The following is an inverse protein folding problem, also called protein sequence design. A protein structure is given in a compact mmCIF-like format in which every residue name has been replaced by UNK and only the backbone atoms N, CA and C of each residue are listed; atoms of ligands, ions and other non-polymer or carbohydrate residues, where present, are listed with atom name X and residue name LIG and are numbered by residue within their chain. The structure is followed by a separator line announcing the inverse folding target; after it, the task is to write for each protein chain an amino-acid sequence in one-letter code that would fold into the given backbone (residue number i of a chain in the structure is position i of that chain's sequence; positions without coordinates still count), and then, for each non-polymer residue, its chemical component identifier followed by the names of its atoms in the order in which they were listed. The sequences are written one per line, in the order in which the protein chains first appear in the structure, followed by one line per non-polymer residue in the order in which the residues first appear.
data_IF_829281780130
#
_entry.id   IF_829281780130
#
_cell.length_a   1.000
_cell.length_b   1.000
_cell.length_c   1.000
_cell.angle_alpha   90.00
_cell.angle_beta   90.00
_cell.angle_gamma   90.00
#
_symmetry.space_group_name_H-M   'P 1'
#
loop_
_entity.id
_entity.type
_entity.pdbx_description
1 polymer ?
#
# COMPACT_ATOMS: atom_id res chain seq x y z
N UNK A 1 5.01 13.30 24.35
CA UNK A 1 4.98 13.66 23.31
C UNK A 1 3.73 12.68 22.82
N UNK A 2 3.17 12.80 21.75
CA UNK A 2 2.05 11.50 20.91
C UNK A 2 2.98 10.78 19.62
N UNK A 3 2.46 9.43 20.19
CA UNK A 3 3.36 8.79 18.84
C UNK A 3 3.15 9.01 17.71
N UNK A 4 4.42 8.73 16.72
CA UNK A 4 4.62 9.66 16.12
C UNK A 4 3.53 9.09 14.53
N UNK A 5 2.96 9.58 14.13
CA UNK A 5 2.09 9.09 12.96
C UNK A 5 2.37 9.14 11.76
N UNK A 6 2.14 8.37 10.65
CA UNK A 6 2.36 7.49 9.67
C UNK A 6 1.65 7.59 8.59
N UNK A 7 1.85 8.33 7.22
CA UNK A 7 0.91 8.40 6.16
C UNK A 7 1.33 7.55 4.92
N UNK A 8 0.10 6.95 4.24
CA UNK A 8 0.43 6.06 2.78
C UNK A 8 0.51 7.40 2.09
N UNK A 9 1.59 8.20 1.19
CA UNK A 9 1.63 9.37 0.15
C UNK A 9 1.55 8.66 -1.27
N UNK A 10 1.99 7.57 -1.43
CA UNK A 10 1.09 7.21 -2.76
C UNK A 10 0.66 5.54 -2.59
N UNK A 11 0.40 5.25 -3.70
CA UNK A 11 0.32 3.52 -3.91
C UNK A 11 0.06 3.34 -5.15
N UNK A 12 0.67 2.09 -5.44
CA UNK A 12 0.00 1.37 -7.32
C UNK A 12 0.24 -0.15 -7.54
N UNK A 13 -0.37 -0.57 -8.58
CA UNK A 13 -0.69 -2.03 -8.53
C UNK A 13 0.29 -2.19 -9.99
N UNK A 14 1.24 -3.16 -10.69
CA UNK A 14 1.49 -3.26 -11.54
C UNK A 14 1.66 -5.09 -11.86
N UNK A 15 1.15 -5.34 -12.90
CA UNK A 15 0.83 -6.72 -13.22
C UNK A 15 1.29 -7.47 -15.01
N UNK A 16 1.07 -8.60 -14.96
CA UNK A 16 1.75 -8.99 -16.42
C UNK A 16 1.99 -8.12 -17.89
N UNK A 17 0.93 -7.04 -17.56
CA UNK A 17 0.99 -6.58 -19.19
C UNK A 17 1.68 -5.48 -19.10
N UNK A 18 2.83 -5.31 -17.54
CA UNK A 18 4.10 -4.16 -17.60
C UNK A 18 5.39 -5.03 -18.00
N UNK A 19 5.26 -6.20 -18.41
CA UNK A 19 6.09 -7.24 -18.63
C UNK A 19 6.95 -8.03 -17.59
N UNK A 20 8.02 -8.48 -17.16
CA UNK A 20 8.33 -9.69 -16.60
C UNK A 20 8.34 -8.86 -15.38
N UNK A 21 8.56 -9.82 -13.91
CA UNK A 21 8.76 -9.21 -12.27
C UNK A 21 9.46 -7.66 -12.56
N UNK A 22 10.54 -7.67 -12.61
CA UNK A 22 11.65 -6.84 -12.79
C UNK A 22 10.61 -5.49 -13.73
N UNK A 23 10.02 -5.80 -14.80
CA UNK A 23 9.47 -4.74 -15.23
C UNK A 23 8.14 -4.36 -14.53
N UNK A 24 7.47 -5.33 -14.11
CA UNK A 24 6.26 -5.01 -13.17
C UNK A 24 7.11 -4.06 -11.72
N UNK A 25 7.91 -4.74 -11.15
CA UNK A 25 8.18 -3.61 -10.03
C UNK A 25 8.32 -2.80 -10.01
N UNK A 26 9.34 -2.18 -11.51
CA UNK A 26 9.73 -0.71 -11.79
C UNK A 26 8.60 0.03 -12.02
N UNK A 27 7.32 -0.59 -12.96
CA UNK A 27 6.32 -0.06 -12.70
C UNK A 27 5.33 0.59 -11.50
N UNK A 28 5.28 -0.30 -11.00
CA UNK A 28 4.92 -0.31 -9.32
C UNK A 28 5.42 0.85 -8.46
N UNK A 29 6.62 0.82 -8.57
CA UNK A 29 7.57 1.52 -7.82
C UNK A 29 7.16 2.85 -8.82
N UNK A 30 7.68 3.23 -9.88
CA UNK A 30 7.10 4.57 -10.48
C UNK A 30 6.23 5.28 -10.10
N UNK A 31 4.67 4.49 -10.34
CA UNK A 31 3.50 5.27 -10.25
C UNK A 31 3.35 5.08 -8.25
N UNK A 32 3.64 4.36 -7.76
CA UNK A 32 3.59 4.90 -6.16
C UNK A 32 4.51 5.99 -5.62
N UNK A 33 5.53 6.08 -6.64
CA UNK A 33 6.33 7.47 -6.13
C UNK A 33 5.66 8.97 -6.87
N UNK A 34 5.10 8.34 -8.07
CA UNK A 34 4.64 9.74 -9.00
C UNK A 34 3.51 9.63 -8.32
N UNK A 35 2.43 8.61 -7.90
CA UNK A 35 1.18 9.41 -7.15
C UNK A 35 1.73 10.35 -5.65
N UNK A 36 3.13 9.40 -4.95
CA UNK A 36 3.44 10.46 -3.85
C UNK A 36 3.94 11.66 -4.40
N UNK A 37 4.40 11.96 -5.38
CA UNK A 37 5.36 13.27 -5.82
C UNK A 37 6.14 13.45 -5.11
N UNK A 38 7.14 12.08 -5.17
CA UNK A 38 8.56 11.83 -4.51
C UNK A 38 9.62 11.23 -5.66
N UNK A 39 10.79 11.80 -5.22
CA UNK A 39 11.71 10.89 -6.13
C UNK A 39 12.22 9.90 -5.27
N UNK A 40 13.01 9.30 -5.53
CA UNK A 40 13.85 8.08 -5.15
C UNK A 40 15.00 8.76 -4.33
N UNK A 41 14.94 9.89 -4.15
CA UNK A 41 16.48 10.68 -2.75
C UNK A 41 15.65 10.63 -2.05
N UNK A 42 13.81 11.67 -2.20
CA UNK A 42 13.92 11.44 -1.04
C UNK A 42 13.36 9.96 0.17
N UNK A 43 13.20 8.86 -0.59
CA UNK A 43 13.68 7.57 0.09
C UNK A 43 14.61 7.33 1.07
N UNK A 44 13.95 7.20 2.54
CA UNK A 44 15.31 6.62 3.39
C UNK A 44 15.53 5.01 3.36
N UNK A 45 14.36 4.55 3.47
CA UNK A 45 14.53 2.88 3.57
C UNK A 45 13.63 2.62 1.86
N UNK A 46 14.31 1.14 1.61
CA UNK A 46 13.08 0.53 1.05
C UNK A 46 12.57 -0.71 1.56
N UNK A 47 11.73 -1.19 1.29
CA UNK A 47 11.70 -3.02 1.89
C UNK A 47 10.83 -3.95 0.31
N UNK A 48 11.40 -4.49 0.56
CA UNK A 48 10.82 -5.17 -0.63
C UNK A 48 10.34 -6.62 -0.39
N UNK A 49 9.70 -7.29 -0.95
CA UNK A 49 9.16 -8.52 -0.28
C UNK A 49 9.35 -9.89 -1.12
N UNK A 50 9.12 -11.03 -0.42
CA UNK A 50 9.19 -12.15 -1.19
C UNK A 50 7.80 -13.08 -0.54
N UNK A 51 7.27 -14.18 -1.27
CA UNK A 51 6.42 -14.88 -1.16
C UNK A 51 6.57 -16.51 -1.41
N UNK A 52 7.07 -17.38 -0.77
CA UNK A 52 7.61 -18.37 -0.97
C UNK A 52 9.10 -18.30 -1.53
N UNK A 53 9.35 -18.96 -2.73
CA UNK A 53 10.44 -18.83 -3.92
C UNK A 53 10.07 -17.51 -4.84
N UNK A 54 9.19 -16.89 -4.90
CA UNK A 54 8.69 -15.71 -5.30
C UNK A 54 9.19 -14.74 -4.74
N UNK A 55 10.49 -14.06 -5.26
CA UNK A 55 11.24 -12.60 -4.45
C UNK A 55 11.35 -11.46 -5.35
N UNK A 56 10.98 -10.38 -5.07
CA UNK A 56 11.38 -9.18 -5.76
C UNK A 56 13.09 -8.91 -5.38
N UNK A 57 13.67 -8.77 -6.79
CA UNK A 57 14.57 -8.61 -6.06
C UNK A 57 15.45 -7.12 -5.88
N UNK A 58 16.05 -7.05 -4.66
CA UNK A 58 16.92 -5.41 -4.32
C UNK A 58 17.23 -4.52 -6.03
N UNK A 59 17.76 -5.45 -6.85
CA UNK A 59 18.11 -4.86 -8.18
C UNK A 59 17.77 -4.22 -9.09
N UNK A 60 16.31 -4.25 -8.81
CA UNK A 60 15.20 -3.51 -9.18
C UNK A 60 14.94 -2.27 -9.39
N UNK A 61 15.68 -2.17 -8.29
CA UNK A 61 16.08 -0.49 -7.50
C UNK A 61 16.69 0.61 -8.28
N UNK A 62 17.88 -0.53 -8.22
CA UNK A 62 19.39 0.38 -9.18
C UNK A 62 18.90 1.01 -10.36
N UNK A 63 17.56 0.96 -10.63
CA UNK A 63 17.29 1.85 -12.20
C UNK A 63 16.93 2.88 -11.48
N UNK A 64 15.82 3.20 -10.63
CA UNK A 64 16.14 4.77 -9.88
C UNK A 64 17.09 5.60 -8.77
N UNK A 65 17.87 4.20 -8.64
CA UNK A 65 19.47 5.27 -8.20
C UNK A 65 20.33 4.24 -7.34
N UNK A 66 21.64 3.87 -7.77
CA UNK A 66 22.62 3.51 -6.86
C UNK A 66 23.08 3.87 -5.62
N UNK A 67 22.80 5.07 -5.74
CA UNK A 67 23.36 5.74 -3.90
C UNK A 67 21.66 6.17 -3.39
N UNK A 68 21.39 5.12 -2.55
CA UNK A 68 19.38 6.01 -2.03
C UNK A 68 19.34 4.79 -1.52
N UNK A 69 18.26 4.56 0.24
CA UNK A 69 17.91 3.25 0.67
C UNK A 69 18.34 2.12 0.37
N UNK A 70 19.09 1.73 1.73
CA UNK A 70 18.79 0.41 2.63
C UNK A 70 17.79 -0.61 2.05
N UNK A 71 17.90 -1.48 1.28
CA UNK A 71 16.33 -2.44 0.92
C UNK A 71 16.65 -3.45 1.99
N UNK A 72 15.66 -3.61 2.68
CA UNK A 72 15.35 -4.47 3.38
C UNK A 72 14.59 -5.89 3.13
N UNK A 73 14.88 -6.96 2.75
CA UNK A 73 13.91 -7.98 2.02
C UNK A 73 12.96 -8.65 3.27
N UNK A 74 11.64 -8.95 3.16
CA UNK A 74 10.89 -8.96 4.29
C UNK A 74 9.73 -9.97 3.58
N UNK A 75 9.16 -11.13 4.53
CA UNK A 75 7.74 -11.96 4.23
C UNK A 75 6.91 -10.63 3.98
N UNK A 76 6.28 -10.92 2.96
CA UNK A 76 4.95 -9.95 2.04
C UNK A 76 3.89 -9.89 3.33
N UNK A 77 3.68 -10.67 4.52
CA UNK A 77 2.35 -10.08 5.21
C UNK A 77 2.81 -9.78 6.38
N UNK A 78 4.55 -9.31 6.65
CA UNK A 78 5.09 -8.37 7.32
C UNK A 78 5.14 -7.24 7.02
N UNK A 79 5.34 -6.85 5.91
CA UNK A 79 5.96 -5.85 4.78
C UNK A 79 5.63 -4.52 5.36
N UNK A 80 4.10 -4.23 5.17
CA UNK A 80 3.25 -3.23 6.19
C UNK A 80 3.70 -2.84 7.51
N UNK A 81 3.75 -3.75 8.10
CA UNK A 81 3.93 -3.53 9.38
C UNK A 81 5.44 -2.98 9.82
N UNK A 82 6.25 -3.77 9.20
CA UNK A 82 8.23 -3.42 8.91
C UNK A 82 7.84 -1.88 9.06
N UNK A 83 7.48 -1.46 7.62
CA UNK A 83 7.33 -0.05 6.92
C UNK A 83 6.82 0.58 7.88
N UNK A 84 5.64 0.07 8.55
CA UNK A 84 5.20 1.44 9.74
C UNK A 84 5.63 1.68 10.71
N UNK A 85 6.75 1.03 10.97
CA UNK A 85 7.50 0.72 12.32
C UNK A 85 8.85 1.66 12.18
N UNK A 86 9.49 1.29 10.57
CA UNK A 86 10.48 2.17 10.13
C UNK A 86 10.66 3.78 10.35
N UNK A 87 8.68 3.97 9.67
CA UNK A 87 8.23 5.57 9.98
C UNK A 87 8.20 5.82 11.72
N UNK A 88 7.40 5.52 12.05
CA UNK A 88 6.79 5.29 13.08
C UNK A 88 7.82 5.60 14.31
N UNK A 89 8.74 4.66 14.26
CA UNK A 89 10.42 4.97 15.43
C UNK A 89 11.14 6.38 14.54
N UNK A 90 11.02 7.28 13.85
CA UNK A 90 11.46 7.81 13.17
C UNK A 90 12.84 7.58 12.64
N UNK A 91 12.78 6.45 12.58
CA UNK A 91 14.29 5.42 11.38
C UNK A 91 14.43 6.36 9.88
N UNK A 92 12.65 6.35 9.57
CA UNK A 92 12.72 6.54 8.31
C UNK A 92 11.44 7.99 8.25
N UNK A 93 11.70 8.30 7.42
CA UNK A 93 11.10 9.62 7.05
C UNK A 93 10.01 9.32 5.93
N UNK A 94 10.27 8.95 4.92
CA UNK A 94 10.19 8.01 3.90
C UNK A 94 10.70 6.75 3.47
N UNK A 95 9.52 5.39 3.05
CA UNK A 95 9.78 4.46 3.33
C UNK A 95 9.23 3.71 1.78
N UNK A 96 9.79 3.34 0.87
CA UNK A 96 8.78 2.75 -0.13
C UNK A 96 8.95 1.17 0.03
N UNK A 97 7.88 0.65 -0.25
CA UNK A 97 7.43 -1.09 0.09
C UNK A 97 6.89 -1.29 -1.33
N UNK A 98 7.60 -2.52 -1.82
CA UNK A 98 7.10 -3.41 -2.92
C UNK A 98 6.71 -4.51 -2.73
N UNK A 99 5.78 -4.94 -2.93
CA UNK A 99 4.76 -6.05 -2.10
C UNK A 99 4.19 -7.03 -3.37
N UNK A 100 4.03 -8.36 -2.93
CA UNK A 100 3.60 -9.68 -4.11
C UNK A 100 2.13 -9.12 -3.51
N UNK A 101 1.30 -9.44 -4.74
CA UNK A 101 -0.32 -10.16 -4.37
C UNK A 101 -0.69 -11.06 -5.63
N UNK A 102 -1.78 -11.58 -5.63
CA UNK A 102 -2.35 -12.31 -6.52
C UNK A 102 -3.53 -11.75 -7.18
N UNK A 103 -4.17 -11.94 -7.88
CA UNK A 103 -5.15 -11.46 -8.37
C UNK A 103 -6.63 -12.85 -8.04
N UNK A 104 -7.81 -12.95 -7.05
CA UNK A 104 -7.81 -13.84 -6.76
C UNK A 104 -9.38 -13.95 -8.00
N UNK A 105 -9.86 -13.39 -8.72
CA UNK A 105 -10.70 -12.95 -9.23
C UNK A 105 -11.00 -14.14 -10.74
N UNK A 106 -9.68 -14.73 -10.81
CA UNK A 106 -9.73 -15.65 -11.84
C UNK A 106 -9.12 -17.21 -11.29
N UNK A 107 -9.85 -18.71 -11.45
CA UNK A 107 -9.41 -19.98 -10.84
C UNK A 107 -8.06 -20.17 -10.85
N UNK A 108 -8.11 -20.57 -9.57
CA UNK A 108 -6.68 -20.96 -8.93
C UNK A 108 -5.56 -20.96 -9.58
N UNK A 109 -5.81 -22.04 -11.00
CA UNK A 109 -4.93 -22.07 -11.79
C UNK A 109 -4.11 -20.71 -12.91
N UNK A 110 -5.12 -19.53 -12.99
CA UNK A 110 -4.16 -18.64 -13.31
C UNK A 110 -4.36 -17.30 -12.74
N UNK A 111 -3.99 -17.76 -11.73
CA UNK A 111 -3.98 -16.36 -10.31
C UNK A 111 -2.96 -15.59 -10.97
N UNK A 112 -2.57 -14.28 -11.62
CA UNK A 112 -1.84 -13.75 -12.03
C UNK A 112 -1.07 -13.13 -10.78
N UNK A 113 0.30 -12.73 -10.73
CA UNK A 113 0.69 -12.27 -9.67
C UNK A 113 0.98 -10.81 -10.09
N UNK A 114 0.57 -9.57 -9.02
CA UNK A 114 0.39 -8.55 -9.06
C UNK A 114 1.57 -7.59 -8.26
N UNK A 115 2.11 -6.99 -8.57
CA UNK A 115 3.32 -5.94 -7.30
C UNK A 115 2.45 -4.46 -6.63
N UNK A 116 2.40 -4.35 -5.75
CA UNK A 116 2.14 -3.55 -5.46
C UNK A 116 2.74 -2.56 -4.68
N UNK A 117 2.98 -1.25 -4.83
CA UNK A 117 3.79 -0.29 -4.88
C UNK A 117 3.47 0.54 -3.63
N UNK A 118 3.83 1.27 -2.46
CA UNK A 118 3.58 2.07 -1.29
C UNK A 118 4.74 2.81 -0.92
N UNK A 119 4.55 4.13 -0.63
CA UNK A 119 5.24 5.14 0.22
C UNK A 119 4.28 5.15 0.95
N UNK A 120 5.51 4.95 2.31
CA UNK A 120 4.84 5.59 3.99
C UNK A 120 5.70 6.94 4.11
N UNK A 121 5.24 7.83 4.59
CA UNK A 121 5.49 9.10 5.08
C UNK A 121 5.51 9.65 6.72
N UNK A 122 6.52 9.97 7.39
CA UNK A 122 6.18 10.73 8.43
C UNK A 122 5.03 11.71 8.74
N UNK A 123 4.53 12.53 9.40
CA UNK A 123 4.36 13.22 9.60
C UNK A 123 4.93 15.12 9.29
N UNK A 124 6.23 14.70 10.05
CA UNK A 124 7.00 15.51 9.37
C UNK A 124 7.26 15.87 7.88
N UNK A 125 7.44 14.88 7.54
CA UNK A 125 7.74 14.67 6.08
C UNK A 125 5.88 15.36 5.03
N UNK A 126 5.58 14.76 5.64
CA UNK A 126 3.84 15.00 5.27
C UNK A 126 3.80 17.02 5.31
N UNK A 127 4.05 17.64 6.36
CA UNK A 127 3.97 18.78 6.35
C UNK A 127 4.76 19.71 5.67
N UNK A 128 5.81 19.15 5.28
CA UNK A 128 6.60 20.01 4.50
C UNK A 128 6.50 19.88 2.79
N UNK A 129 5.49 18.78 2.76
CA UNK A 129 4.65 18.79 1.44
C UNK A 129 3.26 18.70 0.96
N UNK A 130 3.04 20.12 1.00
CA UNK A 130 1.60 20.54 1.02
C UNK A 130 0.48 19.60 0.04
N UNK A 131 0.82 19.55 -1.05
CA UNK A 131 0.37 18.61 -2.15
C UNK A 131 0.21 17.60 -1.47
N UNK A 132 0.57 16.79 -0.72
CA UNK A 132 -0.39 15.51 0.39
C UNK A 132 -1.13 15.47 1.12
N UNK A 133 -1.43 16.88 1.76
CA UNK A 133 -2.14 16.62 3.10
C UNK A 133 -3.49 16.15 2.66
N UNK A 134 -4.29 16.22 1.85
CA UNK A 134 -5.47 16.35 1.14
C UNK A 134 -5.70 14.56 0.55
N UNK A 135 -4.93 14.33 -0.19
CA UNK A 135 -5.13 12.63 -0.53
C UNK A 135 -4.43 11.74 0.39
N UNK A 136 -3.18 12.16 1.36
CA UNK A 136 -2.53 10.97 2.00
C UNK A 136 -3.62 10.65 3.18
N UNK A 137 -3.04 9.05 3.43
CA UNK A 137 -3.86 8.15 4.09
C UNK A 137 -3.12 8.07 5.47
N UNK A 138 -3.92 7.93 6.98
CA UNK A 138 -2.95 7.94 8.03
C UNK A 138 -2.96 6.75 7.99
N UNK A 139 -2.47 5.89 8.93
CA UNK A 139 -2.23 4.69 9.61
C UNK A 139 -2.08 4.95 11.08
N UNK A 140 -3.64 4.85 11.76
CA UNK A 140 -4.08 5.21 12.76
C UNK A 140 -3.41 3.85 13.61
N UNK A 141 -3.33 2.69 13.52
CA UNK A 141 -3.38 1.32 14.12
C UNK A 141 -2.49 0.20 13.06
N UNK A 142 -1.48 -0.21 13.86
CA UNK A 142 -1.06 -1.40 12.81
C UNK A 142 -0.42 -2.36 14.07
N UNK A 143 -0.55 -3.79 13.88
CA UNK A 143 -0.25 -4.91 14.61
C UNK A 143 0.05 -6.33 13.95
N UNK A 144 1.02 -6.45 14.23
CA UNK A 144 0.92 -8.05 13.76
C UNK A 144 1.34 -9.51 14.55
N UNK A 145 0.31 -10.41 14.79
CA UNK A 145 0.39 -11.56 15.64
C UNK A 145 0.68 -12.56 14.52
N UNK A 146 1.38 -13.80 15.56
CA UNK A 146 1.63 -14.99 15.48
C UNK A 146 1.41 -16.17 15.68
N UNK A 147 1.06 -17.30 15.20
CA UNK A 147 0.45 -18.30 16.00
C UNK A 147 1.58 -19.14 16.85
N UNK A 148 2.62 -18.72 16.56
CA UNK A 148 4.23 -19.32 17.34
C UNK A 148 4.23 -18.60 18.67
N UNK A 149 4.02 -17.73 18.66
CA UNK A 149 3.79 -17.20 20.13
C UNK A 149 2.31 -17.75 21.33
N UNK A 150 1.38 -17.85 20.52
CA UNK A 150 0.27 -18.43 21.03
C UNK A 150 0.76 -20.27 21.20
N UNK A 151 1.72 -21.09 20.70
CA UNK A 151 1.36 -22.63 21.22
C UNK A 151 1.54 -22.37 22.45
N UNK A 152 2.44 -21.94 23.26
CA UNK A 152 2.43 -21.89 24.60
C UNK A 152 1.68 -22.14 25.79
N UNK A 153 0.39 -21.94 24.74
CA UNK A 153 -0.83 -21.62 25.65
C UNK A 153 -1.86 -22.67 24.97
N UNK A 154 -1.49 -23.76 24.53
CA UNK A 154 -2.58 -24.76 23.81
C UNK A 154 -3.46 -24.20 22.88
N UNK A 155 -2.63 -25.07 21.92
CA UNK A 155 -3.47 -24.96 20.53
C UNK A 155 -3.62 -23.80 19.33
N UNK A 156 -3.62 -24.05 18.17
CA UNK A 156 -3.30 -22.98 17.38
C UNK A 156 -4.49 -22.64 17.24
N UNK A 157 -5.42 -21.44 17.32
CA UNK A 157 -6.60 -21.09 17.25
C UNK A 157 -6.48 -19.52 16.24
N UNK A 158 -6.64 -19.91 14.49
CA UNK A 158 -6.93 -18.60 13.89
C UNK A 158 -7.05 -17.56 14.62
N UNK A 159 -8.42 -17.84 14.92
CA UNK A 159 -9.78 -16.85 15.69
C UNK A 159 -9.00 -16.18 16.72
N UNK A 160 -8.18 -16.57 17.40
CA UNK A 160 -7.09 -15.62 18.60
C UNK A 160 -6.50 -15.01 18.03
N UNK A 161 -5.46 -15.29 17.17
CA UNK A 161 -4.38 -14.61 16.10
C UNK A 161 -5.53 -13.49 15.54
N UNK A 162 -6.36 -13.02 14.85
CA UNK A 162 -7.13 -12.45 14.56
C UNK A 162 -7.59 -11.20 15.80
N UNK A 163 -7.97 -11.63 16.77
CA UNK A 163 -8.57 -11.18 17.99
C UNK A 163 -7.23 -10.19 18.43
N UNK A 164 -6.37 -10.79 18.63
CA UNK A 164 -4.66 -10.16 18.89
C UNK A 164 -4.65 -8.90 18.15
N UNK A 165 -4.13 -9.50 17.31
CA UNK A 165 -3.81 -8.72 15.93
C UNK A 165 -4.78 -7.19 15.87
N UNK A 166 -6.23 -7.37 15.91
CA UNK A 166 -7.29 -6.67 15.64
C UNK A 166 -7.43 -5.70 17.13
N UNK A 167 -7.22 -6.11 18.49
CA UNK A 167 -7.15 -5.63 19.88
C UNK A 167 -6.16 -4.87 19.59
N UNK A 168 -5.11 -5.38 19.24
CA UNK A 168 -3.39 -4.27 19.76
C UNK A 168 -3.57 -3.00 18.41
N UNK A 169 -4.30 -3.31 17.29
CA UNK A 169 -4.17 -2.41 16.22
C UNK A 169 -5.21 -1.52 16.91
N UNK A 170 -6.30 -1.59 17.04
CA UNK A 170 -7.37 -0.52 18.07
C UNK A 170 -7.01 0.00 19.23
N UNK A 171 -6.37 -0.62 20.12
CA UNK A 171 -5.52 -0.02 21.02
C UNK A 171 -4.63 1.14 20.37
N UNK A 172 -3.58 1.07 19.94
CA UNK A 172 -2.55 1.95 19.11
C UNK A 172 -3.61 2.96 18.19
N UNK A 173 -4.77 2.83 17.76
CA UNK A 173 -5.18 3.92 17.46
C UNK A 173 -6.13 4.57 18.27
N UNK A 174 -6.11 4.35 19.54
CA UNK A 174 -7.28 4.71 20.35
C UNK A 174 -8.35 4.61 19.90
N UNK A 175 -8.98 3.74 19.40
CA UNK A 175 -10.51 3.40 18.88
C UNK A 175 -10.77 2.10 19.39
N UNK A 176 -11.99 2.28 19.30
CA UNK A 176 -13.64 0.96 19.78
C UNK A 176 -13.65 0.65 18.48
N UNK A 177 -14.07 -1.10 18.72
CA UNK A 177 -14.64 -1.28 17.58
C UNK A 177 -15.80 -0.92 16.83
N UNK A 178 -16.61 0.13 17.49
CA UNK A 178 -17.35 0.45 17.09
C UNK A 178 -17.18 1.64 16.13
N UNK A 179 -16.10 1.93 16.14
CA UNK A 179 -15.77 3.53 15.71
C UNK A 179 -15.51 3.01 14.06
N UNK A 180 -15.40 1.96 13.85
CA UNK A 180 -14.79 1.51 12.97
C UNK A 180 -16.10 1.07 11.93
N UNK A 181 -16.11 1.73 10.41
CA UNK A 181 -17.54 1.66 10.00
C UNK A 181 -16.75 0.40 8.66
N UNK A 182 -15.71 0.19 8.60
CA UNK A 182 -15.58 -0.72 7.41
C UNK A 182 -14.51 -1.54 7.71
N UNK A 183 -14.54 -2.92 7.04
CA UNK A 183 -13.61 -4.22 7.27
C UNK A 183 -13.37 -4.75 6.40
N UNK A 184 -12.44 -4.40 5.69
CA UNK A 184 -11.67 -5.22 4.50
C UNK A 184 -11.02 -6.79 5.01
N UNK A 185 -11.80 -8.01 4.46
CA UNK A 185 -11.39 -9.15 5.00
C UNK A 185 -11.02 -9.86 3.58
N UNK A 186 -9.94 -10.56 3.49
CA UNK A 186 -9.32 -11.47 2.23
C UNK A 186 -10.75 -12.27 2.04
N UNK A 187 -10.46 -12.39 0.80
CA UNK A 187 -11.88 -13.79 0.19
C UNK A 187 -12.09 -14.90 1.56
N UNK A 188 -10.70 -15.66 1.17
CA UNK A 188 -11.30 -16.77 2.15
C UNK A 188 -11.71 -16.62 3.74
N UNK A 189 -11.33 -15.41 4.01
CA UNK A 189 -11.83 -15.67 5.66
C UNK A 189 -13.26 -14.54 5.54
N UNK A 190 -14.13 -14.24 4.75
CA UNK A 190 -15.14 -13.39 4.57
C UNK A 190 -16.34 -14.84 4.80
N UNK A 191 -16.17 -15.76 4.15
CA UNK A 191 -16.89 -17.03 4.50
C UNK A 191 -16.76 -17.54 5.45
N UNK A 192 -15.72 -17.93 6.16
CA UNK A 192 -14.94 -19.09 7.17
C UNK A 192 -14.96 -18.42 8.84
N UNK A 193 -15.11 -17.12 9.13
CA UNK A 193 -14.74 -16.69 10.26
C UNK A 193 -15.34 -15.63 11.01
N UNK A 194 -16.40 -16.11 11.46
CA UNK A 194 -17.50 -15.12 12.45
C UNK A 194 -17.19 -14.38 13.59
N UNK A 195 -15.90 -15.26 14.46
CA UNK A 195 -15.01 -14.64 15.65
C UNK A 195 -14.81 -14.44 16.07
N UNK A 196 -13.50 -14.15 14.82
CA UNK A 196 -12.76 -12.70 14.87
C UNK A 196 -13.62 -11.27 14.84
N UNK A 197 -14.57 -11.13 14.03
CA UNK A 197 -15.52 -10.27 14.09
C UNK A 197 -16.28 -9.98 15.10
N UNK A 198 -16.31 -10.45 16.39
CA UNK A 198 -17.64 -10.68 17.45
C UNK A 198 -17.97 -9.43 17.63
N UNK A 199 -16.56 -8.53 17.70
CA UNK A 199 -16.41 -7.15 18.33
C UNK A 199 -16.97 -5.77 17.20
N UNK A 200 -16.84 -6.26 16.15
CA UNK A 200 -18.02 -5.71 15.16
C UNK A 200 -19.19 -5.12 15.29
N UNK A 201 -20.08 -4.70 14.80
CA UNK A 201 -21.34 -4.64 14.20
C UNK A 201 -21.95 -5.42 13.25
N UNK A 202 -22.98 -5.69 12.96
CA UNK A 202 -23.82 -6.67 12.13
C UNK A 202 -23.96 -6.15 10.84
N UNK A 203 -23.93 -4.20 10.46
CA UNK A 203 -23.46 -3.76 9.68
C UNK A 203 -22.95 -3.77 9.17
N UNK A 204 -21.48 -3.52 9.82
CA UNK A 204 -20.46 -3.45 9.70
C UNK A 204 -19.77 -4.26 8.73
N UNK A 205 -20.65 -5.36 9.54
CA UNK A 205 -19.51 -6.99 8.83
C UNK A 205 -20.17 -7.23 7.79
N UNK A 206 -21.68 -6.94 7.57
CA UNK A 206 -22.54 -7.06 6.22
C UNK A 206 -22.16 -5.95 5.02
N UNK A 207 -21.44 -4.86 5.53
CA UNK A 207 -20.98 -3.70 4.48
C UNK A 207 -19.81 -4.07 4.13
N UNK A 208 -18.93 -4.81 4.71
CA UNK A 208 -17.33 -6.09 4.71
C UNK A 208 -17.82 -6.96 3.96
N UNK A 209 -18.72 -7.58 3.54
CA UNK A 209 -18.97 -8.77 2.63
C UNK A 209 -19.53 -8.47 1.48
N UNK A 210 -20.12 -6.94 1.23
CA UNK A 210 -20.34 -6.03 -0.15
C UNK A 210 -19.42 -5.30 -0.82
N UNK A 211 -18.00 -4.95 0.05
CA UNK A 211 -17.06 -4.65 -0.66
C UNK A 211 -16.44 -5.23 -1.82
N UNK A 212 -16.36 -4.99 -3.13
CA UNK A 212 -15.74 -5.39 -4.35
C UNK A 212 -14.21 -5.57 -3.69
N UNK A 213 -13.91 -6.46 -3.45
CA UNK A 213 -12.31 -7.12 -3.10
C UNK A 213 -12.15 -7.69 -4.37
N UNK A 214 -11.20 -6.73 -5.72
CA UNK A 214 -10.64 -7.49 -6.56
C UNK A 214 -9.65 -8.51 -5.85
N UNK A 215 -10.04 -9.98 -5.97
CA UNK A 215 -9.15 -10.77 -5.31
C UNK A 215 -8.04 -10.53 -4.95
N UNK A 216 -7.75 -10.31 -3.76
CA UNK A 216 -6.38 -9.99 -3.31
C UNK A 216 -6.20 -11.23 -1.97
N UNK A 217 -5.30 -12.04 -2.51
CA UNK A 217 -4.59 -12.86 -1.35
C UNK A 217 -4.16 -12.31 -0.17
N UNK A 218 -3.26 -11.20 0.04
CA UNK A 218 -1.77 -10.95 0.61
C UNK A 218 -2.91 -9.60 1.62
N UNK A 219 -4.06 -9.14 0.74
CA UNK A 219 -4.87 -7.87 0.94
C UNK A 219 -3.81 -6.27 0.71
N UNK A 220 -2.92 -6.90 -0.21
CA UNK A 220 -1.49 -5.77 -0.36
C UNK A 220 -3.11 -5.02 -1.52
N UNK A 221 -3.12 -5.58 -2.78
CA UNK A 221 -3.86 -4.92 -3.91
C UNK A 221 -4.96 -4.35 -2.83
N UNK A 222 -5.63 -4.89 -2.20
CA UNK A 222 -7.25 -4.78 -1.24
C UNK A 222 -6.22 -3.07 -0.99
N UNK A 223 -5.43 -2.67 -0.35
CA UNK A 223 -5.02 -1.33 0.47
C UNK A 223 -4.77 -0.18 -0.28
N UNK A 224 -4.49 -0.64 -1.41
CA UNK A 224 -4.65 0.11 -2.94
C UNK A 224 -6.12 0.56 -3.35
N UNK A 225 -6.92 -0.40 -3.47
CA UNK A 225 -8.35 0.14 -3.59
C UNK A 225 -8.84 1.10 -2.82
N UNK A 226 -8.72 0.10 -1.59
CA UNK A 226 -9.05 1.04 -0.39
C UNK A 226 -8.62 2.38 -0.17
N UNK A 227 -7.37 2.85 -0.49
CA UNK A 227 -6.61 4.46 -0.45
C UNK A 227 -7.10 5.19 -1.52
N UNK A 228 -7.41 4.18 -2.76
CA UNK A 228 -8.61 4.89 -3.74
C UNK A 228 -9.65 5.24 -3.77
N UNK A 229 -10.36 4.12 -3.05
CA UNK A 229 -11.69 5.11 -2.35
C UNK A 229 -11.84 5.80 -1.40
N UNK A 230 -10.70 5.98 -0.24
CA UNK A 230 -10.81 6.82 0.53
C UNK A 230 -11.13 8.58 0.17
N UNK A 231 -9.90 8.22 -1.24
CA UNK A 231 -9.77 9.39 -1.90
C UNK A 231 -10.86 10.02 -2.88
N UNK A 232 -11.79 9.46 -3.07
CA UNK A 232 -12.81 9.43 -4.22
C UNK A 232 -12.66 9.36 -5.52
N UNK A 233 -11.37 8.13 -5.91
CA UNK A 233 -10.55 8.33 -7.10
C UNK A 233 -11.81 6.65 -7.75
N UNK A 234 -11.89 5.65 -7.10
CA UNK A 234 -12.65 4.75 -7.20
C UNK A 234 -13.98 5.02 -6.82
N UNK A 235 -14.73 3.88 -7.17
CA UNK A 235 -16.11 3.68 -6.92
C UNK A 235 -16.59 3.80 -4.80
N UNK A 236 -17.76 5.26 -5.18
CA UNK A 236 -17.86 5.47 -3.74
C UNK A 236 -18.24 4.32 -2.74
N UNK A 237 -17.88 4.46 -1.36
CA UNK A 237 -17.69 3.62 -0.38
C UNK A 237 -19.18 3.69 0.13
N UNK A 238 -20.07 2.91 0.47
CA UNK A 238 -21.31 2.34 0.50
C UNK A 238 -21.78 3.14 1.84
N UNK A 239 -21.01 3.54 2.97
CA UNK A 239 -21.15 4.22 3.80
C UNK A 239 -19.57 5.40 3.78
N UNK A 240 -20.07 6.72 4.45
CA UNK A 240 -19.28 7.87 4.97
C UNK A 240 -18.62 7.11 5.85
N UNK A 241 -17.54 6.27 5.32
CA UNK A 241 -16.16 5.97 6.40
C UNK A 241 -14.94 6.63 6.70
N UNK A 242 -14.61 6.74 7.95
CA UNK A 242 -14.08 7.58 8.53
C UNK A 242 -12.66 6.58 8.96
N UNK A 243 -13.30 5.63 9.23
CA UNK A 243 -11.99 4.83 10.18
C UNK A 243 -12.16 3.23 8.88
N UNK A 244 -11.36 2.75 8.33
CA UNK A 244 -11.40 1.23 7.87
C UNK A 244 -10.39 0.35 8.57
N UNK A 245 -10.69 -0.67 8.98
CA UNK A 245 -9.82 -2.43 9.27
C UNK A 245 -9.76 -2.95 7.97
N UNK A 246 -8.20 -2.90 7.82
CA UNK A 246 -7.43 -3.86 6.61
C UNK A 246 -6.88 -5.38 7.26
N UNK A 247 -7.53 -6.03 7.47
CA UNK A 247 -6.79 -7.58 7.71
C UNK A 247 -6.18 -8.08 6.44
N UNK A 248 -4.82 -8.63 7.02
CA UNK A 248 -4.27 -9.16 5.58
C UNK A 248 -3.55 -11.01 6.52
N UNK A 249 -4.22 -11.39 6.00
CA UNK A 249 -3.90 -13.02 6.16
C UNK A 249 -2.37 -13.56 5.47
N UNK A 250 -1.39 -13.38 6.57
CA UNK A 250 -0.24 -14.52 6.24
C UNK A 250 -0.04 -15.20 6.05
N UNK A 251 1.13 -16.19 5.37
CA UNK A 251 1.44 -17.75 5.65
C UNK A 251 1.48 -17.66 7.13
N UNK A 252 1.50 -18.98 7.26
CA UNK A 252 1.88 -19.97 8.42
C UNK A 252 0.41 -19.14 9.71
N UNK A 253 -0.63 -18.80 9.29
CA UNK A 253 -1.22 -18.10 10.51
C UNK A 253 -0.93 -16.27 10.91
N UNK A 254 0.43 -16.32 10.56
CA UNK A 254 0.70 -14.34 10.87
C UNK A 254 -0.67 -13.94 10.19
N UNK A 255 -0.91 -13.36 11.11
CA UNK A 255 -1.83 -11.93 10.95
C UNK A 255 -1.27 -10.46 11.17
N UNK A 256 -1.46 -9.41 9.88
CA UNK A 256 -0.99 -8.77 9.58
C UNK A 256 -2.49 -7.68 9.73
N UNK A 257 -2.91 -6.34 10.50
CA UNK A 257 -4.36 -5.65 10.40
C UNK A 257 -3.34 -4.06 10.53
N UNK A 258 -4.33 -3.29 9.69
CA UNK A 258 -4.24 -2.25 9.56
C UNK A 258 -5.18 -1.08 9.70
N UNK A 259 -5.21 -0.20 10.73
CA UNK A 259 -6.55 0.74 10.57
C UNK A 259 -6.51 2.17 9.91
N UNK A 260 -7.01 2.71 8.60
CA UNK A 260 -6.69 3.64 7.97
C UNK A 260 -7.78 4.43 8.12
N UNK A 261 -7.37 5.87 8.10
CA UNK A 261 -8.06 7.11 7.59
C UNK A 261 -8.01 8.19 6.78
N UNK A 262 -8.65 9.46 6.34
CA UNK A 262 -8.22 10.55 5.75
C UNK A 262 -6.85 11.04 6.86
N UNK A 263 -5.87 11.79 6.34
CA UNK A 263 -4.99 12.08 7.19
C UNK A 263 -5.72 14.01 7.74
N UNK A 264 -6.90 14.46 6.97
CA UNK A 264 -7.35 15.32 7.39
C UNK A 264 -8.40 15.08 8.14
N UNK A 265 -8.84 14.40 8.32
CA UNK A 265 -9.73 13.70 9.57
C UNK A 265 -11.06 13.58 8.96
N UNK A 266 -11.58 13.48 7.53
CA UNK A 266 -12.24 13.54 6.95
C UNK A 266 -12.72 12.36 6.85
N UNK A 267 -14.52 11.89 6.56
CA UNK A 267 -14.81 11.16 5.79
C UNK A 267 -14.04 11.10 4.41
N UNK A 268 -14.20 9.59 3.95
CA UNK A 268 -13.93 9.25 2.49
C UNK A 268 -14.74 10.27 1.49
N UNK A 269 -14.25 10.77 0.90
CA UNK A 269 -14.67 11.92 -0.54
C UNK A 269 -15.21 11.45 -1.63
N UNK A 270 -15.77 11.82 -2.52
CA UNK A 270 -16.97 11.16 -3.04
C UNK A 270 -16.13 11.79 -4.47
N UNK A 271 -16.70 11.26 -5.68
CA UNK A 271 -15.86 11.57 -6.83
C UNK A 271 -15.80 13.32 -7.33
N UNK A 272 -17.09 13.96 -7.22
CA UNK A 272 -17.45 15.01 -7.62
C UNK A 272 -16.93 16.27 -7.01
N UNK A 273 -16.40 15.59 -5.70
CA UNK A 273 -15.51 16.69 -4.82
C UNK A 273 -14.31 16.37 -5.28
N UNK A 274 -13.71 15.61 -5.94
CA UNK A 274 -12.22 15.58 -6.54
C UNK A 274 -11.94 15.32 -8.18
N UNK A 275 -13.06 14.94 -8.49
CA UNK A 275 -12.77 15.12 -10.45
C UNK A 275 -11.76 16.61 -11.14
N UNK A 276 -11.70 17.32 -10.05
CA UNK A 276 -11.03 18.94 -10.93
C UNK A 276 -9.75 19.02 -9.54
N UNK A 277 -9.99 18.27 -8.73
CA UNK A 277 -8.57 18.62 -7.81
C UNK A 277 -7.19 17.75 -8.37
N UNK A 278 -6.16 18.96 -8.28
CA UNK A 278 -4.48 18.58 -8.94
C UNK A 278 -4.12 17.40 -7.46
N UNK A 279 -3.97 16.34 -7.79
CA UNK A 279 -3.57 15.57 -6.97
C UNK A 279 -2.32 14.21 -7.76
N UNK A 280 -2.21 13.32 -7.10
CA UNK A 280 -1.70 11.96 -8.10
C UNK A 280 -2.06 11.74 -9.10
N UNK A 281 -3.65 11.94 -9.59
CA UNK A 281 -3.98 11.91 -10.76
C UNK A 281 -2.91 12.48 -12.17
N UNK A 282 -2.73 13.88 -11.72
CA UNK A 282 -2.34 14.91 -12.58
C UNK A 282 -0.59 13.97 -12.25
N UNK A 283 0.01 13.89 -11.77
CA UNK A 283 1.67 13.43 -11.67
C UNK A 283 1.73 12.33 -13.11
N UNK A 284 0.71 11.63 -12.43
CA UNK A 284 0.41 10.14 -13.05
C UNK A 284 -0.24 10.22 -14.84
N UNK A 285 -0.83 11.08 -14.44
CA UNK A 285 -1.50 11.61 -16.10
C UNK A 285 -2.80 10.82 -16.43
N UNK A 286 -3.28 10.07 -15.48
CA UNK A 286 -4.71 9.32 -15.46
C UNK A 286 -5.23 9.05 -14.30
N UNK A 287 -6.10 8.77 -13.83
CA UNK A 287 -6.96 8.05 -12.80
C UNK A 287 -6.35 6.29 -12.88
N UNK A 288 -5.18 6.34 -12.00
CA UNK A 288 -5.04 4.49 -11.73
C UNK A 288 -6.20 3.75 -10.99
N UNK A 289 -7.24 4.20 -10.59
CA UNK A 289 -8.34 3.55 -10.42
C UNK A 289 -9.52 2.91 -11.59
N UNK A 290 -9.07 4.08 -12.50
CA UNK A 290 -10.14 3.49 -13.99
C UNK A 290 -9.37 2.99 -14.72
N UNK A 291 -8.37 3.17 -15.04
CA UNK A 291 -7.55 2.16 -15.91
C UNK A 291 -6.28 1.95 -15.37
N UNK A 292 -5.30 1.00 -16.40
CA UNK A 292 -3.87 1.28 -16.25
C UNK A 292 -3.24 1.54 -17.23
N UNK A 293 -2.19 2.27 -17.37
CA UNK A 293 -1.35 3.11 -18.28
C UNK A 293 0.30 2.66 -17.97
N UNK A 294 0.96 1.80 -19.26
CA UNK A 294 2.12 1.44 -19.21
C UNK A 294 3.20 3.16 -18.65
N UNK A 295 4.22 2.45 -18.03
CA UNK A 295 5.18 3.67 -17.89
C UNK A 295 6.03 3.90 -18.83
N UNK A 296 6.51 5.31 -18.95
CA UNK A 296 7.18 5.56 -20.15
C UNK A 296 8.59 6.07 -19.69
N UNK A 297 9.62 6.07 -20.73
CA UNK A 297 11.24 6.40 -19.91
C UNK A 297 10.98 7.74 -18.87
N UNK A 298 10.21 8.63 -19.52
CA UNK A 298 10.24 10.30 -18.98
C UNK A 298 9.83 9.89 -17.48
N UNK A 299 8.30 8.98 -17.20
CA UNK A 299 7.89 8.90 -15.77
C UNK A 299 9.05 8.14 -15.13
N UNK A 300 9.94 7.16 -15.50
CA UNK A 300 10.98 6.55 -14.96
C UNK A 300 12.16 8.08 -14.57
N UNK A 301 12.30 8.34 -15.16
CA UNK A 301 13.30 9.43 -15.48
C UNK A 301 12.79 10.38 -14.08
N UNK A 302 11.69 10.78 -14.03
CA UNK A 302 10.66 11.68 -13.06
C UNK A 302 10.82 11.33 -11.82
N UNK A 303 11.13 9.90 -11.77
CA UNK A 303 11.34 9.70 -9.79
C UNK A 303 12.29 9.11 -9.54
N UNK A 304 14.10 9.24 -10.33
CA UNK A 304 15.01 8.94 -10.33
C UNK A 304 15.39 9.32 -9.13
N UNK A 305 16.24 9.06 -8.37
CA UNK A 305 17.54 9.99 -7.61
C UNK A 305 18.18 11.26 -7.91
N UNK A 306 18.55 12.50 -7.24
CA UNK A 306 18.50 13.75 -8.01
C UNK A 306 20.22 13.56 -8.51
N UNK A 307 20.93 12.62 -7.99
CA UNK A 307 22.37 13.02 -8.22
C UNK A 307 22.67 12.38 -9.06
N UNK A 308 24.08 12.56 -9.81
CA UNK A 308 24.20 11.84 -11.45
C UNK A 308 24.59 10.82 -11.30
N UNK A 309 23.83 10.32 -12.21
CA UNK A 309 23.87 8.73 -12.23
C UNK A 309 24.91 8.38 -13.35
N UNK A 310 26.30 7.59 -13.12
CA UNK A 310 26.67 6.86 -13.43
C UNK A 310 25.91 5.51 -14.20
N UNK A 311 25.99 5.53 -15.67
CA UNK A 311 25.19 4.05 -16.42
C UNK A 311 26.08 3.25 -16.13
N UNK A 312 26.21 2.01 -15.34
CA UNK A 312 26.53 0.80 -15.42
C UNK A 312 25.52 -0.02 -17.01
N UNK A 313 26.18 -0.90 -17.43
CA UNK A 313 26.04 -1.76 -18.64
C UNK A 313 24.90 -2.92 -18.24
N UNK A 314 23.75 -1.94 -17.33
CA UNK A 314 22.39 -3.14 -17.17
C UNK A 314 21.77 -2.89 -18.73
N UNK A 315 20.66 -4.22 -19.03
CA UNK A 315 19.73 -4.15 -19.86
C UNK A 315 18.85 -2.80 -19.35
N UNK A 316 19.03 -2.07 -20.31
CA UNK A 316 17.97 -1.08 -20.35
C UNK A 316 16.59 -1.35 -20.65
N UNK A 317 15.80 -1.27 -20.01
CA UNK A 317 14.01 -1.69 -19.99
C UNK A 317 14.21 -0.80 -21.43
N UNK A 318 13.04 -1.67 -21.86
CA UNK A 318 12.47 -1.24 -23.59
C UNK A 318 11.47 -0.27 -23.33
N UNK A 319 11.32 0.96 -22.67
CA UNK A 319 9.98 1.69 -22.52
C UNK A 319 9.71 2.40 -24.10
N UNK A 320 8.34 3.10 -23.91
CA UNK A 320 7.75 4.56 -25.23
C UNK A 320 8.75 5.38 -24.29
N UNK A 321 9.05 6.40 -25.30
CA UNK A 321 9.04 7.52 -25.07
C UNK A 321 7.89 8.20 -25.28
N UNK A 322 7.48 9.26 -24.22
CA UNK A 322 5.81 10.02 -24.36
C UNK A 322 6.13 11.16 -25.56
N UNK A 323 7.25 11.68 -26.11
CA UNK A 323 7.16 12.11 -27.17
C UNK A 323 6.53 13.52 -26.85
N UNK A 324 7.27 14.67 -26.28
CA UNK A 324 7.25 16.19 -25.03
C UNK A 324 7.80 16.99 -24.74
N UNK A 325 7.76 18.34 -24.58
CA UNK A 325 8.86 19.16 -24.42
C UNK A 325 9.24 18.76 -23.01
N UNK A 326 10.92 17.96 -22.18
CA UNK A 326 11.37 18.01 -21.40
C UNK A 326 10.72 18.99 -20.41
N UNK A 327 10.69 20.24 -20.11
CA UNK A 327 10.36 21.09 -19.22
C UNK A 327 9.19 20.51 -18.33
N UNK A 328 8.51 20.14 -18.85
CA UNK A 328 6.76 20.19 -18.04
C UNK A 328 7.07 18.74 -16.97
N UNK A 329 8.20 17.86 -17.53
CA UNK A 329 8.28 17.26 -16.05
C UNK A 329 9.50 17.35 -15.24
N UNK A 330 9.96 18.17 -15.08
CA UNK A 330 10.77 18.54 -14.12
C UNK A 330 10.67 19.44 -13.04
N UNK A 331 8.95 19.53 -12.48
CA UNK A 331 8.23 20.14 -11.82
C UNK A 331 7.91 19.20 -10.56
N UNK A 332 8.55 17.76 -10.84
CA UNK A 332 8.32 17.02 -9.49
C UNK A 332 9.32 17.44 -8.30
#
# INVERSE_FOLDING_TARGET
MGNPKVHIAGVAVAGSEDGDLRDAVIAAATRAMLDAGVTYTDVNQSIVSFEDELRISPKSLDTFGLEGAPVSEVNNGSALFAATQSVRSGQSDCTLILGLDTNTSKSASSAQALVVGVVLVSELFLTSHAYLKDSSIRICGSALASPIHLRSLGSSDPSRTARIAVGSALRQAQLRPTDIQLLHLPHDLRESNPRALSGFDAATSELSRSLRSEGSATGLAALVTLVWQFRGWADDLPVDAHNCLLYTSGREGVTSVLIISRSDGRAAVKWEEVEHVRDGRERLGYNPAAKTKKICVEDVEAVRARVEFVPESQKRLQLPAKGGDRAALARL
#
